data_IF_684247163913
#
_entry.id   IF_684247163913
#
_cell.length_a   1.000
_cell.length_b   1.000
_cell.length_c   1.000
_cell.angle_alpha   90.00
_cell.angle_beta   90.00
_cell.angle_gamma   90.00
#
_symmetry.space_group_name_H-M   'P 1'
#
loop_
_entity.id
_entity.type
_entity.pdbx_description
1 polymer ?
#
# COMPACT_ATOMS: atom_id res chain seq x y z
N UNK A 1 -8.50 -12.97 -18.08
CA UNK A 1 -8.80 -12.31 -16.64
C UNK A 1 -7.35 -12.33 -15.98
N UNK A 2 -6.60 -11.18 -15.80
CA UNK A 2 -5.73 -10.94 -15.16
C UNK A 2 -6.04 -9.89 -13.22
N UNK A 3 -5.28 -10.85 -12.53
CA UNK A 3 -5.67 -10.26 -11.07
C UNK A 3 -4.51 -9.43 -10.95
N UNK A 4 -4.28 -7.66 -10.82
CA UNK A 4 -3.01 -7.09 -10.87
C UNK A 4 -2.78 -6.38 -9.31
N UNK A 5 -2.07 -6.84 -8.11
CA UNK A 5 -1.98 -6.32 -6.87
C UNK A 5 -1.20 -5.19 -7.27
N UNK A 6 -1.52 -4.30 -6.44
CA UNK A 6 -0.63 -2.66 -6.33
C UNK A 6 -0.28 -2.17 -4.58
N UNK A 7 1.10 -2.78 -4.67
CA UNK A 7 1.33 -2.76 -2.86
C UNK A 7 2.47 -1.38 -2.96
N UNK A 8 2.23 -0.67 -1.78
CA UNK A 8 3.26 0.25 -1.46
C UNK A 8 3.82 -0.22 0.22
N UNK A 9 5.29 0.23 0.57
CA UNK A 9 4.84 -0.49 2.16
C UNK A 9 5.61 0.92 3.00
N UNK A 10 4.60 0.61 4.34
CA UNK A 10 5.21 1.79 5.23
C UNK A 10 5.89 1.08 5.92
N UNK A 11 7.39 1.10 6.02
CA UNK A 11 8.01 0.05 6.90
C UNK A 11 7.85 0.41 8.41
N UNK A 12 8.16 1.62 8.87
CA UNK A 12 8.06 2.14 9.88
C UNK A 12 7.18 2.29 10.51
N UNK A 13 6.02 2.08 10.03
CA UNK A 13 4.38 2.38 10.36
C UNK A 13 4.39 3.81 10.95
N UNK A 14 4.49 4.85 9.92
CA UNK A 14 3.67 6.27 9.73
C UNK A 14 2.44 6.21 10.28
N UNK A 15 1.76 5.71 9.55
CA UNK A 15 0.23 5.45 9.28
C UNK A 15 0.17 5.22 11.12
N UNK A 16 0.60 4.31 11.78
CA UNK A 16 0.14 4.11 13.01
C UNK A 16 0.03 4.52 13.66
N UNK A 17 1.40 5.64 13.94
CA UNK A 17 1.81 6.21 14.86
C UNK A 17 1.59 7.86 14.61
N UNK A 18 1.52 8.33 13.11
CA UNK A 18 1.15 9.56 12.71
C UNK A 18 -0.50 10.01 12.63
N UNK A 19 -0.86 8.95 12.31
CA UNK A 19 -2.43 8.53 11.62
C UNK A 19 -3.11 7.59 12.37
N UNK A 20 -2.96 7.25 13.51
CA UNK A 20 -3.61 6.30 13.99
C UNK A 20 -4.11 4.76 13.73
N UNK A 21 -3.64 4.86 12.11
CA UNK A 21 -4.14 3.85 10.98
C UNK A 21 -3.34 2.42 11.07
N UNK A 22 -4.04 1.44 12.09
CA UNK A 22 -2.98 -0.23 12.41
C UNK A 22 -3.39 -1.01 11.02
N UNK A 23 -2.27 -1.87 10.76
CA UNK A 23 -2.60 -2.96 9.80
C UNK A 23 -2.34 -2.82 8.40
N UNK A 24 -2.81 -4.04 8.13
CA UNK A 24 -2.50 -3.48 6.28
C UNK A 24 -4.08 -2.32 6.06
N UNK A 25 -3.94 -1.66 4.85
CA UNK A 25 -4.86 -1.04 4.29
C UNK A 25 -5.85 -1.66 2.95
N UNK A 26 -6.26 -2.13 2.46
CA UNK A 26 -6.67 -2.83 1.07
C UNK A 26 -7.78 -1.64 0.96
N UNK A 27 -7.87 -1.94 -0.49
CA UNK A 27 -8.99 -1.14 -1.52
C UNK A 27 -8.74 0.31 -1.75
N UNK A 28 -8.85 0.94 -2.50
CA UNK A 28 -8.79 2.47 -3.03
C UNK A 28 -9.37 3.42 -1.79
N UNK A 29 -10.42 3.19 -1.86
CA UNK A 29 -10.98 3.77 -0.48
C UNK A 29 -10.13 4.17 0.50
N UNK A 30 -9.90 3.24 1.04
CA UNK A 30 -9.11 2.55 2.29
C UNK A 30 -7.93 3.92 1.70
N UNK A 31 -7.24 3.37 1.05
CA UNK A 31 -5.69 3.81 0.52
C UNK A 31 -5.90 5.24 0.24
N UNK A 32 -7.21 5.94 -0.23
CA UNK A 32 -7.03 7.32 -0.34
C UNK A 32 -7.33 7.52 0.80
N UNK A 33 -8.22 7.26 1.68
CA UNK A 33 -8.33 8.03 3.31
C UNK A 33 -7.24 8.25 4.19
N UNK A 34 -5.97 6.94 4.06
CA UNK A 34 -5.22 6.80 4.35
C UNK A 34 -3.91 7.83 3.83
N UNK A 35 -3.95 7.69 3.01
CA UNK A 35 -3.10 8.81 2.47
C UNK A 35 -3.42 10.39 2.79
N UNK A 36 -4.86 10.87 3.07
CA UNK A 36 -5.17 11.89 3.24
C UNK A 36 -4.88 12.64 4.79
N UNK A 37 -4.95 11.12 5.26
CA UNK A 37 -4.62 11.41 6.73
C UNK A 37 -3.27 11.70 7.14
N UNK A 38 -2.42 10.57 6.71
CA UNK A 38 -1.00 11.21 7.24
C UNK A 38 -0.70 12.00 6.67
N UNK A 39 -1.24 12.74 5.61
CA UNK A 39 -0.39 13.93 5.27
C UNK A 39 -0.92 15.41 5.63
N UNK A 40 -2.45 15.45 6.05
CA UNK A 40 -3.22 16.21 6.85
C UNK A 40 -2.26 15.80 8.43
N UNK A 41 -1.66 15.08 9.13
CA UNK A 41 -1.43 14.60 10.37
C UNK A 41 0.09 15.39 10.13
N UNK A 42 1.17 14.64 9.22
CA UNK A 42 2.29 15.47 8.49
C UNK A 42 2.75 15.40 7.16
N UNK A 43 2.39 16.71 6.50
CA UNK A 43 2.56 17.39 5.44
C UNK A 43 4.03 17.21 4.65
N UNK A 44 4.95 16.81 5.41
CA UNK A 44 6.60 16.88 5.31
C UNK A 44 6.49 15.07 4.90
N UNK A 45 5.97 14.15 5.33
CA UNK A 45 5.95 12.58 5.27
C UNK A 45 6.47 12.17 3.94
N UNK A 46 7.35 11.34 3.36
CA UNK A 46 7.44 10.89 2.32
C UNK A 46 6.85 9.86 2.05
N UNK A 47 6.42 8.99 2.77
CA UNK A 47 5.30 7.96 2.81
C UNK A 47 3.83 8.10 1.87
N UNK A 48 3.63 9.52 2.02
CA UNK A 48 2.28 9.94 1.15
C UNK A 48 2.53 9.54 0.22
N UNK A 49 4.15 10.10 -0.66
CA UNK A 49 4.07 10.38 -1.84
C UNK A 49 4.00 8.93 -2.89
N UNK A 50 4.33 7.96 -2.03
CA UNK A 50 4.40 6.23 -1.97
C UNK A 50 2.50 6.07 -2.36
N UNK A 51 2.15 6.58 -1.38
CA UNK A 51 0.93 6.23 -1.32
C UNK A 51 0.29 6.40 -2.63
N UNK A 52 0.45 8.13 -2.90
CA UNK A 52 -0.04 8.60 -4.19
C UNK A 52 -0.05 8.07 -4.94
N UNK A 53 1.01 7.93 -5.50
CA UNK A 53 1.94 6.85 -6.81
C UNK A 53 1.38 5.47 -6.82
N UNK A 54 1.07 4.83 -5.64
CA UNK A 54 0.36 3.60 -5.74
C UNK A 54 -0.94 3.29 -6.09
N UNK A 55 -1.98 4.75 -5.61
CA UNK A 55 -3.32 5.35 -6.47
C UNK A 55 -2.82 5.27 -7.55
N UNK A 56 -1.94 6.51 -8.25
CA UNK A 56 -1.97 6.09 -9.57
C UNK A 56 -1.57 5.22 -10.68
N UNK A 57 -0.88 4.34 -10.06
CA UNK A 57 -0.61 2.98 -10.37
C UNK A 57 -1.55 1.92 -10.99
N UNK A 58 -2.79 1.67 -9.70
CA UNK A 58 -3.53 1.10 -9.52
C UNK A 58 -4.49 2.02 -10.78
N UNK A 59 -5.10 3.21 -10.23
CA UNK A 59 -5.97 4.13 -11.23
C UNK A 59 -5.51 3.77 -12.92
N UNK A 60 -4.30 3.92 -13.33
CA UNK A 60 -3.66 3.75 -14.52
C UNK A 60 -4.12 2.50 -15.16
N UNK A 61 -3.54 1.01 -14.44
CA UNK A 61 -4.22 -0.29 -14.73
C UNK A 61 -5.75 -0.50 -15.06
N UNK A 62 -6.24 0.23 -14.18
CA UNK A 62 -7.66 -0.24 -14.10
C UNK A 62 -8.45 0.94 -15.25
N UNK A 63 -7.84 1.69 -15.76
CA UNK A 63 -8.01 2.09 -17.12
C UNK A 63 -8.24 1.62 -18.03
N UNK A 64 -6.61 0.73 -18.10
CA UNK A 64 -6.37 -0.21 -19.33
C UNK A 64 -6.89 -1.74 -19.45
N UNK A 65 -7.54 -1.65 -18.11
CA UNK A 65 -8.29 -3.51 -17.75
C UNK A 65 -9.34 -3.85 -19.09
N UNK A 66 -9.15 -5.12 -19.38
CA UNK A 66 -10.39 -5.45 -19.67
C UNK A 66 -11.28 -5.89 -18.84
N UNK A 67 -13.01 -6.01 -19.13
CA UNK A 67 -13.65 -6.41 -18.44
C UNK A 67 -14.16 -7.55 -17.67
N UNK A 68 -13.10 -8.27 -17.44
CA UNK A 68 -12.80 -9.43 -16.18
C UNK A 68 -11.47 -8.95 -15.74
N UNK A 69 -10.52 -8.13 -15.73
CA UNK A 69 -9.38 -8.17 -14.99
C UNK A 69 -9.58 -6.92 -13.77
N UNK A 70 -9.25 -7.46 -13.06
CA UNK A 70 -9.22 -7.23 -11.50
C UNK A 70 -8.02 -6.27 -11.07
N UNK A 71 -7.91 -5.23 -10.17
CA UNK A 71 -6.83 -4.19 -10.02
C UNK A 71 -6.78 -4.19 -8.31
N UNK A 72 -6.07 -4.56 -7.23
CA UNK A 72 -6.71 -4.10 -6.10
C UNK A 72 -5.24 -3.18 -5.51
N UNK A 73 -5.46 -2.78 -4.70
CA UNK A 73 -4.34 -1.79 -4.10
C UNK A 73 -4.20 -1.82 -2.10
N UNK A 74 -3.25 -1.78 -2.10
CA UNK A 74 -2.65 -2.01 -0.47
C UNK A 74 -1.80 -1.72 0.14
N UNK A 75 -2.32 -1.43 1.34
CA UNK A 75 -0.21 -0.75 2.36
C UNK A 75 -0.03 -1.88 3.20
N UNK A 76 1.17 -2.08 2.83
CA UNK A 76 1.71 -2.86 4.28
C UNK A 76 2.38 -2.37 5.10
N UNK A 77 1.79 -2.07 6.51
CA UNK A 77 2.73 -1.41 7.55
C UNK A 77 3.31 -2.16 8.27
N UNK A 78 4.51 -1.72 8.83
CA UNK A 78 5.57 -2.54 9.31
C UNK A 78 5.26 -1.87 10.88
N UNK A 79 6.34 -1.86 11.58
CA UNK A 79 6.89 -1.59 13.25
C UNK A 79 7.87 -0.18 13.07
N UNK A 80 7.14 0.44 14.18
CA UNK A 80 8.33 1.67 14.50
C UNK A 80 9.71 1.38 14.70
N UNK A 81 9.54 0.19 15.20
CA UNK A 81 11.26 -0.23 15.90
C UNK A 81 11.56 -1.17 14.31
N UNK A 82 12.34 -0.49 13.39
CA UNK A 82 12.45 -1.24 12.29
C UNK A 82 13.30 -2.35 12.77
N UNK A 83 13.08 -3.55 11.65
CA UNK A 83 14.07 -4.61 11.97
C UNK A 83 13.35 -5.78 11.68
N UNK A 84 13.63 -6.83 12.31
CA UNK A 84 13.10 -8.24 12.22
C UNK A 84 11.26 -8.29 12.46
N UNK A 85 11.06 -7.48 13.73
CA UNK A 85 9.60 -7.79 13.93
C UNK A 85 8.63 -6.97 12.82
N UNK A 86 9.32 -5.37 12.03
CA UNK A 86 8.66 -4.33 11.24
C UNK A 86 8.37 -5.60 9.76
N UNK A 87 9.88 -6.25 9.60
CA UNK A 87 9.96 -7.39 8.23
C UNK A 87 8.46 -8.07 8.16
N UNK A 88 8.75 -8.47 9.66
CA UNK A 88 7.55 -10.12 10.07
C UNK A 88 6.23 -9.36 10.20
N UNK A 89 5.77 -8.28 10.67
CA UNK A 89 4.50 -7.73 10.10
C UNK A 89 4.13 -7.61 8.83
N UNK A 90 5.16 -6.90 7.92
CA UNK A 90 4.87 -6.62 6.58
C UNK A 90 4.61 -8.12 5.98
N UNK A 91 5.56 -9.41 6.06
CA UNK A 91 5.44 -10.41 5.32
C UNK A 91 4.00 -10.73 5.54
N UNK A 92 3.50 -10.92 6.72
CA UNK A 92 2.52 -11.30 7.61
C UNK A 92 1.09 -11.09 6.02
N UNK A 93 1.03 -9.54 6.42
CA UNK A 93 0.05 -8.86 5.92
C UNK A 93 -0.15 -9.14 4.58
N UNK A 94 1.14 -9.16 4.24
CA UNK A 94 1.23 -9.36 2.28
C UNK A 94 0.77 -10.65 2.07
N UNK A 95 0.87 -11.72 2.77
CA UNK A 95 0.45 -13.60 3.23
C UNK A 95 -0.82 -13.36 2.66
N UNK A 96 -1.40 -12.58 3.58
CA UNK A 96 -3.31 -12.23 4.32
C UNK A 96 -3.91 -11.83 2.81
N UNK A 97 -3.25 -10.13 2.37
CA UNK A 97 -3.71 -9.96 1.44
C UNK A 97 -3.62 -10.85 0.07
N UNK A 98 -2.31 -11.75 -0.21
CA UNK A 98 -2.71 -12.45 -1.22
C UNK A 98 -3.47 -13.73 -0.96
N UNK A 99 -3.60 -14.32 -0.19
CA UNK A 99 -4.79 -15.39 0.36
C UNK A 99 -6.00 -14.79 -0.26
N UNK A 100 -6.62 -13.30 -0.02
CA UNK A 100 -7.88 -12.79 -0.37
C UNK A 100 -7.08 -12.28 -1.80
N UNK A 101 -7.13 -11.92 -1.78
CA UNK A 101 -7.00 -11.56 -3.43
C UNK A 101 -6.64 -12.26 -4.63
N UNK A 102 -5.68 -13.02 -4.14
CA UNK A 102 -5.00 -14.32 -5.28
C UNK A 102 -4.52 -13.28 -6.59
N UNK A 103 -3.92 -12.83 -6.44
CA UNK A 103 -3.34 -11.92 -7.51
C UNK A 103 -2.89 -12.98 -8.60
N UNK A 104 -2.26 -12.81 -9.72
CA UNK A 104 -1.72 -13.39 -10.72
C UNK A 104 -0.48 -12.32 -10.95
N UNK A 105 -0.17 -11.36 -10.48
CA UNK A 105 0.97 -10.61 -10.28
C UNK A 105 1.27 -9.28 -9.69
N UNK A 106 2.06 -8.68 -8.74
CA UNK A 106 2.22 -7.52 -8.36
C UNK A 106 2.94 -6.42 -8.42
N UNK A 107 3.09 -5.32 -7.75
CA UNK A 107 3.32 -4.14 -8.85
C UNK A 107 3.76 -3.81 -7.37
N UNK A 108 5.38 -3.05 -6.60
CA UNK A 108 5.48 -2.43 -5.71
C UNK A 108 5.80 -1.24 -6.28
N UNK A 109 5.30 -0.26 -5.42
CA UNK A 109 5.48 1.07 -5.71
C UNK A 109 6.31 1.87 -4.61
N UNK A 110 7.33 2.45 -4.61
CA UNK A 110 8.22 3.02 -3.33
C UNK A 110 8.12 5.09 -3.85
N UNK A 111 8.76 5.35 -2.82
CA UNK A 111 8.32 6.89 -2.94
C UNK A 111 9.25 7.61 -3.96
N UNK A 112 10.32 6.58 -4.90
CA UNK A 112 11.02 7.22 -5.59
C UNK A 112 12.14 7.33 -5.89
N UNK A 113 12.66 7.34 -4.17
CA UNK A 113 14.25 7.52 -3.80
C UNK A 113 15.06 6.88 -4.10
N UNK A 114 15.43 5.71 -4.77
CA UNK A 114 16.06 4.93 -4.98
C UNK A 114 16.45 4.76 -6.00
N UNK A 115 16.27 5.26 -7.26
CA UNK A 115 16.39 5.30 -8.63
C UNK A 115 17.97 4.94 -8.82
#
# INVERSE_FOLDING_TARGET
MVRTLVITVDRDNDLGVKAGIRGSVVGRRQVLTAALRLGIADPEESDTNAILGALHQHDLLAEGAEPNDEVEIAILTGDERVGIKSDRNIAQQLEDVISEFQPDRGILVTDGMED
#
